data_IF_229682280514
#
_entry.id   IF_229682280514
#
_cell.length_a   1.000
_cell.length_b   1.000
_cell.length_c   1.000
_cell.angle_alpha   90.00
_cell.angle_beta   90.00
_cell.angle_gamma   90.00
#
_symmetry.space_group_name_H-M   'P 1'
#
loop_
_entity.id
_entity.type
_entity.pdbx_description
1 polymer ?
#
# COMPACT_ATOMS: atom_id res chain seq x y z
N UNK A 1 6.16 -1.67 11.87
CA UNK A 1 4.87 -0.83 11.94
C UNK A 1 3.69 -1.53 11.25
N UNK A 2 2.33 -0.99 11.43
CA UNK A 2 1.85 -1.38 10.50
C UNK A 2 1.95 -1.05 9.02
N UNK A 3 2.10 -0.01 8.81
CA UNK A 3 2.39 0.88 7.05
C UNK A 3 1.48 1.78 6.99
N UNK A 4 1.05 2.77 7.75
CA UNK A 4 0.45 3.62 8.08
C UNK A 4 1.26 5.11 6.52
N UNK A 5 2.50 5.05 6.69
CA UNK A 5 2.90 5.90 5.29
C UNK A 5 2.79 5.74 4.20
N UNK A 6 2.46 3.76 3.50
CA UNK A 6 1.87 3.36 2.51
C UNK A 6 0.54 3.72 1.99
N UNK A 7 -0.34 3.68 3.03
CA UNK A 7 -1.77 4.23 3.35
C UNK A 7 -1.65 5.48 2.46
N UNK A 8 -1.17 6.46 3.39
CA UNK A 8 -1.03 7.73 3.32
C UNK A 8 -0.47 8.29 1.82
N UNK A 9 0.68 7.46 1.23
CA UNK A 9 0.88 7.56 -0.18
C UNK A 9 0.00 7.19 -0.92
N UNK A 10 -0.65 6.14 -1.23
CA UNK A 10 -1.86 6.15 -1.83
C UNK A 10 -3.08 6.78 -1.81
N UNK A 11 -3.47 7.02 -0.46
CA UNK A 11 -4.19 8.38 -0.42
C UNK A 11 -4.50 9.83 -1.12
N UNK A 12 -3.15 10.01 -1.64
CA UNK A 12 -2.20 11.10 -2.30
C UNK A 12 -2.44 10.63 -3.62
N UNK A 13 -2.25 9.51 -4.48
CA UNK A 13 -2.14 9.10 -5.38
C UNK A 13 -0.50 8.65 -5.84
N UNK A 14 0.12 8.66 -4.74
CA UNK A 14 1.41 8.57 -5.15
C UNK A 14 1.63 6.83 -5.09
N UNK A 15 2.58 6.17 -6.31
CA UNK A 15 2.51 4.98 -5.98
C UNK A 15 3.93 4.92 -5.16
N UNK A 16 3.80 3.60 -5.20
CA UNK A 16 4.89 3.31 -3.64
C UNK A 16 5.90 2.19 -4.57
N UNK A 17 7.03 2.04 -4.04
CA UNK A 17 8.28 1.20 -4.27
C UNK A 17 8.88 0.57 -3.03
N UNK A 18 8.98 -0.69 -2.38
CA UNK A 18 8.65 -1.02 -1.17
C UNK A 18 9.73 -2.25 -1.13
N UNK A 19 10.21 -2.47 -0.18
CA UNK A 19 11.15 -3.61 0.33
C UNK A 19 9.78 -5.21 0.07
N UNK A 20 9.75 -6.00 -0.39
CA UNK A 20 9.05 -7.41 -0.16
C UNK A 20 8.92 -8.19 1.19
N UNK A 21 9.15 -7.39 1.90
CA UNK A 21 9.63 -7.99 3.24
C UNK A 21 8.44 -7.21 4.74
N UNK A 22 8.35 -7.79 5.46
CA UNK A 22 7.77 -7.25 6.89
C UNK A 22 6.02 -7.35 6.35
N UNK A 23 5.82 -5.84 6.83
CA UNK A 23 4.37 -6.12 6.13
C UNK A 23 4.13 -5.23 5.44
N UNK A 24 4.93 -4.98 4.75
CA UNK A 24 4.58 -4.41 3.31
C UNK A 24 3.64 -4.99 2.29
N UNK A 25 4.17 -5.79 2.26
CA UNK A 25 3.36 -7.31 1.04
C UNK A 25 2.02 -6.86 1.32
N UNK A 26 1.79 -7.16 3.07
CA UNK A 26 0.59 -7.57 3.47
C UNK A 26 -0.60 -6.29 3.24
N UNK A 27 0.13 -5.07 3.81
CA UNK A 27 -0.89 -3.67 3.44
C UNK A 27 -0.44 -3.37 1.89
N UNK A 28 0.64 -3.47 1.25
CA UNK A 28 0.58 -2.44 -0.22
C UNK A 28 -0.21 -3.56 -1.66
N UNK A 29 -0.18 -4.97 -1.24
CA UNK A 29 -0.59 -6.35 -2.48
C UNK A 29 -0.43 -6.25 -3.52
N UNK A 30 -1.36 -5.97 -4.01
CA UNK A 30 -1.05 -5.74 -5.92
C UNK A 30 -0.69 -4.16 -5.81
N UNK A 31 -0.77 -3.25 -5.12
CA UNK A 31 -0.83 -1.48 -5.38
C UNK A 31 0.88 -1.39 -5.26
N UNK A 32 1.18 -2.48 -4.50
CA UNK A 32 2.70 -1.79 -4.32
C UNK A 32 3.76 -2.17 -5.76
N UNK A 33 4.59 -1.94 -5.97
CA UNK A 33 5.95 -2.28 -6.45
C UNK A 33 7.01 -2.81 -5.32
N UNK A 34 7.44 -3.70 -5.59
CA UNK A 34 8.38 -5.06 -4.56
C UNK A 34 9.87 -5.10 -5.16
N UNK A 35 10.46 -5.07 -4.52
CA UNK A 35 12.51 -4.71 -4.39
C UNK A 35 12.81 -6.21 -3.60
N UNK A 36 13.84 -6.86 -3.51
CA UNK A 36 14.58 -7.15 -2.78
C UNK A 36 15.51 -6.38 -1.92
N UNK A 37 15.53 -6.04 -0.72
CA UNK A 37 16.16 -5.25 -0.01
C UNK A 37 17.57 -4.93 0.09
N UNK A 38 18.19 -6.29 -0.02
CA UNK A 38 19.52 -6.67 -0.49
C UNK A 38 20.52 -6.56 -1.62
N UNK A 39 19.55 -6.51 -2.53
CA UNK A 39 19.75 -6.14 -4.19
C UNK A 39 19.08 -4.89 -4.45
N UNK A 40 20.70 -4.22 -5.16
CA UNK A 40 20.65 -2.57 -5.40
C UNK A 40 19.90 -2.64 -6.66
N UNK A 41 20.56 -3.77 -7.55
CA UNK A 41 20.04 -3.80 -9.31
C UNK A 41 18.11 -4.00 -8.74
N UNK A 42 17.57 -4.44 -7.87
CA UNK A 42 16.37 -4.60 -7.78
C UNK A 42 15.89 -3.24 -7.45
N UNK A 43 16.02 -2.68 -6.36
CA UNK A 43 16.01 -1.43 -6.49
C UNK A 43 15.38 -0.38 -7.72
N UNK A 44 16.88 -0.37 -7.90
CA UNK A 44 16.82 0.66 -9.46
C UNK A 44 15.94 -0.36 -10.32
N UNK A 45 15.77 -0.84 -11.00
CA UNK A 45 14.53 -1.73 -11.66
C UNK A 45 13.40 -1.41 -11.10
N UNK A 46 12.77 -1.53 -10.22
CA UNK A 46 11.94 -1.41 -9.50
C UNK A 46 11.32 0.15 -9.61
N UNK A 47 12.52 0.74 -9.41
CA UNK A 47 12.08 2.78 -9.94
C UNK A 47 11.89 2.63 -10.89
N UNK A 48 12.74 2.47 -11.82
CA UNK A 48 12.93 2.55 -13.66
C UNK A 48 11.52 2.22 -13.65
N UNK A 49 11.13 0.85 -13.41
CA UNK A 49 10.02 0.39 -13.90
C UNK A 49 8.77 1.35 -14.04
N UNK A 50 8.20 2.20 -12.63
CA UNK A 50 7.56 3.03 -12.65
C UNK A 50 7.58 4.51 -12.81
N UNK A 51 8.95 4.96 -13.29
CA UNK A 51 9.33 6.11 -13.78
C UNK A 51 8.92 6.29 -15.71
N UNK A 52 9.63 5.03 -15.89
CA UNK A 52 8.98 4.17 -17.63
C UNK A 52 7.94 4.02 -18.02
N UNK A 53 7.12 3.09 -17.50
CA UNK A 53 6.46 2.48 -17.40
C UNK A 53 5.02 3.09 -17.05
N UNK A 54 4.09 4.07 -17.77
CA UNK A 54 3.00 5.41 -17.87
C UNK A 54 1.74 4.09 -17.15
N UNK A 55 1.70 3.47 -18.18
CA UNK A 55 0.40 2.21 -17.67
C UNK A 55 0.17 1.57 -16.48
N UNK A 56 1.81 1.53 -16.34
CA UNK A 56 2.08 0.73 -14.68
C UNK A 56 1.65 1.29 -13.44
N UNK A 57 2.39 2.67 -13.81
CA UNK A 57 1.66 3.41 -13.30
C UNK A 57 0.63 4.18 -12.62
N UNK A 58 0.25 3.95 -13.77
CA UNK A 58 -1.17 4.62 -13.59
C UNK A 58 -2.22 3.50 -13.03
N UNK A 59 -2.16 2.30 -13.14
CA UNK A 59 -2.82 0.97 -13.12
C UNK A 59 -2.62 0.99 -11.23
N UNK A 60 -1.45 1.52 -10.50
CA UNK A 60 -0.90 1.02 -9.43
C UNK A 60 -1.35 2.03 -8.47
N UNK A 61 -1.65 3.71 -9.36
CA UNK A 61 -1.89 4.23 -8.74
C UNK A 61 -3.53 4.23 -8.47
N UNK A 62 -4.20 3.41 -9.58
CA UNK A 62 -5.35 3.40 -9.08
C UNK A 62 -6.18 1.98 -7.92
N UNK A 63 -4.89 1.37 -8.25
CA UNK A 63 -5.31 0.28 -6.82
C UNK A 63 -4.76 0.53 -5.50
N UNK A 64 -3.74 1.92 -5.61
CA UNK A 64 -3.64 2.23 -4.30
C UNK A 64 -5.08 2.52 -4.09
N UNK A 65 -5.85 4.10 -4.32
CA UNK A 65 -7.03 4.60 -4.22
C UNK A 65 -7.71 3.67 -3.54
N UNK A 66 -8.08 2.80 -4.29
CA UNK A 66 -9.08 1.70 -3.50
C UNK A 66 -8.30 0.92 -2.50
N UNK A 67 -7.49 0.40 -2.14
CA UNK A 67 -6.54 -0.24 -1.37
C UNK A 67 -6.42 1.13 -0.17
N UNK A 68 -6.45 2.52 -0.36
CA UNK A 68 -6.75 2.97 0.92
C UNK A 68 -7.98 3.42 1.54
N UNK A 69 -8.88 3.14 1.01
CA UNK A 69 -10.74 3.50 0.93
C UNK A 69 -10.38 2.04 2.18
N UNK A 70 -10.07 1.16 1.99
CA UNK A 70 -9.89 0.35 2.85
C UNK A 70 -9.71 0.58 4.05
N UNK A 71 -9.02 1.25 4.25
CA UNK A 71 -8.24 1.43 5.82
C UNK A 71 -8.68 2.83 6.12
N UNK A 72 -10.31 3.18 6.11
CA UNK A 72 -11.08 4.53 6.59
C UNK A 72 -11.05 4.52 7.91
N UNK A 73 -10.86 5.21 8.74
CA UNK A 73 -11.46 5.42 10.13
C UNK A 73 -12.62 4.97 10.37
N UNK A 74 -13.73 5.54 9.67
CA UNK A 74 -15.05 5.49 9.45
C UNK A 74 -15.27 3.73 9.51
N UNK A 75 -14.60 2.93 8.92
CA UNK A 75 -14.57 1.16 8.91
C UNK A 75 -13.91 0.67 10.00
N UNK A 76 -13.00 1.38 10.95
CA UNK A 76 -12.37 1.20 11.96
C UNK A 76 -13.38 1.17 13.02
N UNK A 77 -13.77 3.05 13.01
CA UNK A 77 -14.79 2.98 14.25
C UNK A 77 -15.81 1.89 14.41
N UNK A 78 -16.58 2.06 12.84
CA UNK A 78 -17.72 1.13 12.98
C UNK A 78 -17.32 -0.48 13.39
N UNK A 79 -16.39 -0.98 13.14
CA UNK A 79 -16.23 -2.47 13.11
C UNK A 79 -15.73 -2.50 15.04
N UNK A 80 -14.94 -1.50 15.56
CA UNK A 80 -14.86 -1.42 16.80
C UNK A 80 -15.83 -1.33 17.19
N UNK A 81 -17.12 -0.48 17.48
CA UNK A 81 -17.98 -0.21 18.17
C UNK A 81 -18.87 -1.94 17.92
N UNK A 82 -19.25 -2.02 16.67
CA UNK A 82 -19.71 -3.65 16.59
C UNK A 82 -19.05 -4.46 17.80
N UNK A 83 -17.59 -5.08 18.16
CA UNK A 83 -17.34 -5.96 19.32
C UNK A 83 -17.75 -4.77 20.25
N UNK A 84 -17.69 -3.57 20.72
CA UNK A 84 -17.76 -3.36 22.23
C UNK A 84 -19.37 -3.66 22.42
N UNK A 85 -20.12 -3.63 21.52
CA UNK A 85 -21.84 -4.26 21.37
C UNK A 85 -21.66 -5.10 21.93
N UNK A 86 -20.70 -6.59 21.26
CA UNK A 86 -21.20 -7.85 21.25
C UNK A 86 -20.84 -8.41 22.69
N UNK A 87 -20.28 -7.56 23.47
CA UNK A 87 -19.06 -8.04 25.06
C UNK A 87 -20.26 -6.92 26.87
N UNK A 88 -21.07 -5.96 25.71
CA UNK A 88 -21.61 -5.30 26.32
C UNK A 88 -23.38 -6.24 26.90
#
# INVERSE_FOLDING_TARGET
>A
GFGIPILEAFSCGCPVVLSNRSSFPEIALDAGVYFEPENVESIVESIEKIFIDKNLKLEKISIGLKRAHDFSWQKTASKTKEIYKSIL
#
